data_IF_128624063520
#
_entry.id   IF_128624063520
#
_cell.length_a   1.000
_cell.length_b   1.000
_cell.length_c   1.000
_cell.angle_alpha   90.00
_cell.angle_beta   90.00
_cell.angle_gamma   90.00
#
_symmetry.space_group_name_H-M   'P 1'
#
loop_
_entity.id
_entity.type
_entity.pdbx_description
1 polymer ?
#
# COMPACT_ATOMS: atom_id res chain seq x y z
N UNK A 1 -61.32 -40.44 -17.25
CA UNK A 1 -60.11 -40.31 -17.55
C UNK A 1 -59.50 -38.55 -17.13
N UNK A 2 -58.50 -39.71 -16.62
CA UNK A 2 -57.15 -38.83 -15.61
C UNK A 2 -55.72 -38.04 -16.82
N UNK A 3 -56.38 -36.36 -16.88
CA UNK A 3 -55.30 -36.16 -17.80
C UNK A 3 -54.04 -36.38 -17.36
N UNK A 4 -53.32 -36.77 -17.83
CA UNK A 4 -51.71 -37.07 -18.05
C UNK A 4 -51.16 -35.72 -18.50
N UNK A 5 -50.12 -35.74 -17.38
CA UNK A 5 -49.28 -34.35 -17.29
C UNK A 5 -48.46 -34.47 -18.47
N UNK A 6 -47.84 -33.18 -19.18
CA UNK A 6 -46.74 -33.34 -19.49
C UNK A 6 -45.58 -33.51 -19.19
N UNK A 7 -45.07 -34.50 -19.69
CA UNK A 7 -43.09 -35.00 -19.20
C UNK A 7 -42.39 -33.96 -19.65
N UNK A 8 -41.83 -33.57 -18.42
CA UNK A 8 -40.56 -32.53 -18.13
C UNK A 8 -39.32 -32.99 -19.37
N UNK A 9 -39.04 -31.87 -20.33
CA UNK A 9 -38.04 -32.22 -21.23
C UNK A 9 -36.95 -32.54 -20.11
N UNK A 10 -36.07 -33.36 -20.91
CA UNK A 10 -34.69 -34.30 -19.99
C UNK A 10 -33.44 -32.68 -20.39
N UNK A 11 -33.73 -32.13 -21.39
CA UNK A 11 -32.77 -31.09 -21.22
C UNK A 11 -32.94 -30.12 -19.67
N UNK A 12 -34.18 -30.01 -19.59
CA UNK A 12 -34.49 -29.12 -18.41
C UNK A 12 -34.09 -29.97 -17.26
N UNK A 13 -34.08 -31.29 -17.16
CA UNK A 13 -33.64 -31.95 -16.25
C UNK A 13 -32.19 -32.06 -15.90
N UNK A 14 -31.71 -32.14 -16.94
CA UNK A 14 -30.06 -32.04 -16.58
C UNK A 14 -29.19 -30.65 -16.61
N UNK A 15 -30.28 -29.47 -17.10
CA UNK A 15 -30.17 -27.97 -16.73
C UNK A 15 -29.72 -27.59 -15.39
N UNK A 16 -31.12 -28.62 -14.75
CA UNK A 16 -31.28 -28.28 -13.32
C UNK A 16 -30.58 -29.23 -12.29
N UNK A 17 -30.46 -30.50 -12.94
CA UNK A 17 -28.91 -31.29 -12.18
C UNK A 17 -27.55 -30.26 -11.97
N UNK A 18 -26.77 -29.89 -13.14
CA UNK A 18 -25.81 -29.05 -13.71
C UNK A 18 -26.10 -27.77 -12.62
N UNK A 19 -27.34 -26.71 -11.90
CA UNK A 19 -27.44 -25.66 -11.63
C UNK A 19 -27.84 -26.04 -10.33
N UNK A 20 -27.91 -27.51 -9.98
CA UNK A 20 -27.53 -27.62 -8.51
C UNK A 20 -26.36 -27.74 -8.08
N UNK A 21 -25.77 -28.26 -8.79
CA UNK A 21 -24.12 -28.98 -8.50
C UNK A 21 -23.75 -27.20 -8.14
N UNK A 22 -23.74 -26.66 -9.67
CA UNK A 22 -23.55 -24.98 -9.44
C UNK A 22 -23.64 -24.14 -7.74
N UNK A 23 -25.02 -24.91 -7.39
CA UNK A 23 -25.17 -23.68 -6.59
C UNK A 23 -24.77 -24.37 -5.32
N UNK A 24 -24.50 -25.60 -5.38
CA UNK A 24 -23.60 -26.26 -4.02
C UNK A 24 -22.24 -25.87 -3.67
N UNK A 25 -21.14 -26.10 -5.21
CA UNK A 25 -20.11 -25.51 -5.02
C UNK A 25 -20.29 -24.20 -4.59
N UNK A 26 -21.21 -23.06 -5.27
CA UNK A 26 -20.83 -21.68 -5.05
C UNK A 26 -20.99 -21.18 -3.40
N UNK A 27 -22.42 -22.12 -3.10
CA UNK A 27 -22.44 -21.93 -1.51
C UNK A 27 -21.06 -22.80 -0.53
N UNK A 28 -20.61 -23.37 -1.40
CA UNK A 28 -19.29 -23.95 -0.40
C UNK A 28 -18.59 -23.57 -0.09
N UNK A 29 -17.79 -22.49 -1.35
CA UNK A 29 -17.16 -21.31 -1.51
C UNK A 29 -17.12 -20.15 -0.91
N UNK A 30 -18.58 -19.60 -0.86
CA UNK A 30 -19.01 -18.98 0.39
C UNK A 30 -18.83 -19.08 1.13
N UNK A 31 -18.62 -19.96 1.71
CA UNK A 31 -18.58 -20.31 3.14
C UNK A 31 -17.10 -20.39 4.13
N UNK A 32 -16.35 -20.99 2.78
CA UNK A 32 -15.07 -20.78 2.95
C UNK A 32 -14.46 -19.57 2.94
N UNK A 33 -15.29 -19.04 1.68
CA UNK A 33 -14.41 -17.13 2.11
C UNK A 33 -14.99 -16.64 3.33
N UNK A 34 -15.89 -16.75 3.83
CA UNK A 34 -16.51 -16.11 5.17
C UNK A 34 -15.35 -16.33 6.22
N UNK A 35 -15.40 -17.57 6.52
CA UNK A 35 -14.80 -18.05 7.40
C UNK A 35 -13.12 -17.35 7.29
N UNK A 36 -12.47 -17.60 6.32
CA UNK A 36 -11.39 -16.81 5.78
C UNK A 36 -11.24 -15.23 6.26
N UNK A 37 -12.25 -14.82 5.59
CA UNK A 37 -12.52 -12.96 6.03
C UNK A 37 -12.43 -12.83 7.43
N UNK A 38 -13.02 -13.79 8.45
CA UNK A 38 -13.28 -13.72 9.82
C UNK A 38 -11.82 -13.50 10.58
N UNK A 39 -11.29 -14.81 10.00
CA UNK A 39 -9.66 -14.91 10.60
C UNK A 39 -9.01 -13.72 10.06
N UNK A 40 -8.75 -13.31 8.85
CA UNK A 40 -7.97 -12.36 8.41
C UNK A 40 -8.36 -11.64 8.92
N UNK A 41 -9.76 -10.63 9.17
CA UNK A 41 -9.71 -9.34 10.08
C UNK A 41 -9.07 -9.14 11.24
N UNK A 42 -9.32 -10.42 11.99
CA UNK A 42 -8.83 -10.56 13.62
C UNK A 42 -7.15 -10.38 13.68
N UNK A 43 -6.82 -11.13 12.24
CA UNK A 43 -5.48 -10.94 12.34
C UNK A 43 -4.92 -9.68 11.91
N UNK A 44 -5.47 -8.73 10.91
CA UNK A 44 -5.61 -7.67 10.42
C UNK A 44 -5.33 -6.65 11.58
N UNK A 45 -6.51 -6.61 12.37
CA UNK A 45 -6.66 -6.02 13.52
C UNK A 45 -5.63 -5.65 14.79
N UNK A 46 -4.90 -7.19 15.12
CA UNK A 46 -4.21 -7.81 15.97
C UNK A 46 -3.05 -6.75 15.96
N UNK A 47 -2.71 -7.10 14.52
CA UNK A 47 -1.61 -6.60 13.66
C UNK A 47 -1.62 -4.76 13.57
N UNK A 48 -2.62 -4.10 13.34
CA UNK A 48 -2.55 -2.50 13.94
C UNK A 48 -2.57 -2.35 14.93
N UNK A 49 -2.97 -3.11 16.27
CA UNK A 49 -2.89 -2.25 17.32
C UNK A 49 -1.76 -2.42 17.54
N UNK A 50 -0.36 -3.75 17.49
CA UNK A 50 0.93 -3.99 17.53
C UNK A 50 1.02 -2.79 16.78
N UNK A 51 1.58 -2.75 15.76
CA UNK A 51 2.07 -1.70 14.88
C UNK A 51 2.08 0.11 15.64
N UNK A 52 0.41 0.18 16.18
CA UNK A 52 0.16 1.58 16.93
C UNK A 52 1.17 1.38 18.51
N UNK A 53 0.93 0.32 18.93
CA UNK A 53 2.01 0.27 20.29
C UNK A 53 3.89 0.44 20.05
N UNK A 54 4.11 -0.17 19.27
CA UNK A 54 5.43 -0.30 18.95
C UNK A 54 5.85 1.10 18.25
N UNK A 55 5.23 2.17 17.41
CA UNK A 55 5.10 3.84 17.03
C UNK A 55 4.97 4.23 18.36
N UNK A 56 4.51 3.94 19.31
CA UNK A 56 4.00 4.83 20.53
C UNK A 56 5.55 4.38 21.55
N UNK A 57 6.15 3.16 21.26
CA UNK A 57 7.07 2.97 22.18
C UNK A 57 8.03 3.32 21.19
N UNK A 58 8.40 3.49 19.69
CA UNK A 58 9.67 3.85 20.00
C UNK A 58 9.95 5.83 19.65
N UNK A 59 8.61 6.42 19.69
CA UNK A 59 9.26 8.05 19.51
C UNK A 59 9.14 8.46 21.30
N UNK A 60 8.53 7.68 22.47
CA UNK A 60 8.84 7.91 23.71
C UNK A 60 10.30 7.31 24.39
N UNK A 61 10.79 6.12 23.31
CA UNK A 61 11.88 5.72 23.64
C UNK A 61 13.15 6.42 23.44
N UNK A 62 13.38 7.68 21.64
CA UNK A 62 14.40 8.77 21.48
C UNK A 62 13.75 9.64 22.54
N UNK A 63 12.98 10.01 23.14
CA UNK A 63 12.74 11.05 23.68
C UNK A 63 13.44 10.91 24.92
N UNK A 64 13.12 9.60 25.51
CA UNK A 64 14.12 9.14 26.76
C UNK A 64 15.17 9.21 26.72
N UNK A 65 15.87 8.17 25.55
CA UNK A 65 17.13 8.41 25.31
C UNK A 65 18.13 9.79 25.72
N UNK A 66 17.49 11.27 24.58
CA UNK A 66 17.81 12.38 24.50
C UNK A 66 17.44 13.18 26.10
N UNK A 67 16.80 12.49 26.74
CA UNK A 67 16.85 13.21 27.89
C UNK A 67 17.56 12.28 29.00
N UNK A 68 17.82 11.24 29.30
CA UNK A 68 18.91 10.53 29.89
C UNK A 68 20.40 10.83 29.85
N UNK A 69 20.59 10.97 28.28
CA UNK A 69 22.13 11.76 27.73
C UNK A 69 21.99 13.84 28.71
N UNK A 70 21.05 14.16 28.44
CA UNK A 70 20.81 15.63 28.67
C UNK A 70 21.33 15.52 30.42
N UNK A 71 20.86 14.69 31.44
CA UNK A 71 20.81 14.48 32.51
C UNK A 71 22.54 14.02 33.09
N UNK A 72 22.75 13.15 31.90
CA UNK A 72 24.28 12.97 32.21
C UNK A 72 25.31 13.69 31.26
N UNK A 73 25.38 14.78 31.05
CA UNK A 73 25.63 16.14 30.85
C UNK A 73 26.18 15.54 29.28
N UNK A 74 25.82 14.35 28.45
CA UNK A 74 26.25 13.75 27.70
C UNK A 74 25.05 14.16 25.98
N UNK A 75 25.63 14.03 25.18
CA UNK A 75 25.09 14.50 23.86
C UNK A 75 23.92 12.98 22.79
N UNK A 76 22.92 12.71 23.04
CA UNK A 76 22.50 12.08 22.22
C UNK A 76 22.06 12.22 20.52
N UNK A 77 22.93 11.34 20.44
CA UNK A 77 22.63 11.79 18.22
C UNK A 77 21.53 10.78 17.73
N UNK A 78 20.26 11.21 17.43
CA UNK A 78 19.53 9.87 16.52
C UNK A 78 20.00 9.43 15.24
N UNK A 79 19.26 8.52 15.25
CA UNK A 79 19.86 8.15 13.62
C UNK A 79 19.23 8.60 12.63
N UNK A 80 19.83 8.69 11.23
CA UNK A 80 19.88 9.13 10.58
C UNK A 80 18.44 8.68 9.73
N UNK A 81 18.02 9.44 9.24
CA UNK A 81 16.72 8.78 8.62
C UNK A 81 16.91 8.15 7.25
N UNK A 82 15.80 6.95 7.34
CA UNK A 82 15.98 5.92 6.04
C UNK A 82 15.09 6.64 5.23
N UNK A 83 14.21 7.64 5.39
CA UNK A 83 12.84 7.54 4.14
C UNK A 83 12.91 8.86 3.74
N UNK A 84 12.84 9.45 2.68
CA UNK A 84 12.48 10.63 2.04
C UNK A 84 11.32 10.47 1.52
N UNK A 85 10.72 11.78 1.51
CA UNK A 85 9.89 12.00 -0.05
C UNK A 85 10.11 12.86 -0.30
N UNK A 86 9.64 12.49 -1.88
CA UNK A 86 10.35 14.39 -2.64
C UNK A 86 8.92 14.17 -3.63
N UNK A 87 8.96 15.43 -3.81
CA UNK A 87 8.19 16.23 -4.90
C UNK A 87 8.54 17.07 -5.71
N UNK A 88 7.73 16.60 -7.22
CA UNK A 88 8.39 17.92 -8.05
C UNK A 88 7.44 19.12 -7.93
N UNK A 89 8.61 20.13 -8.24
CA UNK A 89 8.02 21.37 -7.86
C UNK A 89 8.26 22.29 -9.49
N UNK A 90 9.29 22.17 -10.36
CA UNK A 90 9.01 23.13 -11.16
C UNK A 90 9.21 21.96 -12.74
N UNK A 91 8.44 22.44 -13.98
CA UNK A 91 8.12 21.43 -15.09
C UNK A 91 9.66 21.13 -15.69
N UNK A 92 9.38 21.20 -17.34
CA UNK A 92 9.99 20.22 -17.66
C UNK A 92 11.15 21.26 -19.02
N UNK A 93 10.31 22.23 -18.83
CA UNK A 93 11.44 23.71 -19.91
C UNK A 93 12.22 23.80 -19.40
N UNK A 94 13.60 23.91 -20.17
CA UNK A 94 14.93 24.26 -20.11
C UNK A 94 15.66 23.04 -19.21
N UNK A 95 15.20 21.98 -18.87
CA UNK A 95 15.85 20.78 -18.20
C UNK A 95 17.13 20.11 -18.60
N UNK A 96 18.08 20.30 -18.41
CA UNK A 96 19.16 19.15 -18.56
C UNK A 96 18.90 18.07 -19.35
N UNK A 97 19.23 17.33 -19.78
CA UNK A 97 19.06 15.91 -20.31
C UNK A 97 19.43 14.83 -19.12
N UNK A 98 20.50 15.46 -18.13
CA UNK A 98 20.94 14.32 -17.27
C UNK A 98 20.08 14.20 -16.24
N UNK A 99 19.76 16.18 -15.57
CA UNK A 99 18.50 16.13 -14.59
C UNK A 99 17.20 15.29 -15.18
N UNK A 100 16.55 15.28 -16.08
CA UNK A 100 15.30 15.31 -17.16
C UNK A 100 15.56 13.63 -16.60
N UNK A 101 16.36 12.69 -16.72
CA UNK A 101 16.76 11.37 -16.68
C UNK A 101 16.60 10.90 -15.43
N UNK A 102 17.08 11.77 -14.28
CA UNK A 102 16.90 11.26 -12.86
C UNK A 102 16.04 11.90 -12.11
N UNK A 103 15.12 12.71 -12.83
CA UNK A 103 14.02 12.38 -12.61
C UNK A 103 12.87 11.37 -12.95
N UNK A 104 13.11 10.89 -13.93
CA UNK A 104 12.57 9.71 -15.05
C UNK A 104 12.97 8.38 -13.74
N UNK A 105 13.52 8.46 -13.54
CA UNK A 105 14.34 7.08 -12.43
C UNK A 105 13.85 7.21 -10.88
N UNK A 106 13.51 8.87 -10.46
CA UNK A 106 12.36 8.55 -9.51
C UNK A 106 10.95 8.75 -9.90
N UNK A 107 10.28 8.79 -11.29
CA UNK A 107 9.30 8.28 -11.41
C UNK A 107 8.67 10.00 -11.56
N UNK A 108 8.62 11.11 -10.99
CA UNK A 108 8.60 12.27 -11.48
C UNK A 108 8.61 12.74 -12.54
N UNK A 109 7.24 12.11 -13.53
CA UNK A 109 7.18 12.66 -14.91
C UNK A 109 6.33 14.30 -15.01
N UNK A 110 5.76 14.48 -14.00
CA UNK A 110 4.45 15.55 -13.71
C UNK A 110 5.00 16.65 -12.61
N UNK A 111 4.72 18.00 -12.50
CA UNK A 111 4.97 18.79 -11.72
C UNK A 111 3.78 18.41 -10.74
N UNK A 112 4.22 18.36 -9.06
CA UNK A 112 3.40 17.61 -8.11
C UNK A 112 3.40 16.24 -7.89
N UNK A 113 4.15 15.19 -8.94
CA UNK A 113 4.34 14.34 -8.24
C UNK A 113 5.55 14.00 -7.47
N UNK A 114 4.73 13.01 -6.39
CA UNK A 114 5.59 12.50 -5.19
C UNK A 114 5.57 11.67 -4.91
N UNK A 115 7.09 11.16 -4.64
CA UNK A 115 7.62 9.63 -4.27
C UNK A 115 8.34 9.32 -2.94
N UNK A 116 8.25 8.13 -3.04
CA UNK A 116 8.81 7.99 -1.35
C UNK A 116 10.28 6.69 -2.11
N UNK A 117 11.40 7.60 -1.32
CA UNK A 117 12.98 7.08 -1.55
C UNK A 117 13.73 6.46 -0.97
N UNK A 118 13.72 5.63 -0.42
CA UNK A 118 14.70 5.00 0.99
C UNK A 118 15.67 5.30 0.41
N UNK A 119 16.64 6.02 1.86
CA UNK A 119 17.80 7.05 1.98
C UNK A 119 18.91 5.87 2.15
N UNK A 120 20.05 6.71 0.85
CA UNK A 120 21.07 5.51 0.58
C UNK A 120 22.42 6.47 -0.07
N UNK A 121 23.28 6.83 0.13
CA UNK A 121 24.47 7.81 -0.26
C UNK A 121 24.07 8.09 -2.13
N UNK A 122 23.91 6.65 -2.75
CA UNK A 122 23.57 7.02 -4.10
C UNK A 122 22.11 7.53 -4.34
N UNK A 123 21.59 7.53 -3.68
CA UNK A 123 19.66 8.20 -4.01
C UNK A 123 20.70 9.46 -3.45
N UNK A 124 20.77 9.67 -2.28
CA UNK A 124 20.85 11.16 -2.10
C UNK A 124 22.08 11.91 -2.93
N UNK A 125 23.06 11.60 -3.40
CA UNK A 125 23.96 12.27 -4.80
C UNK A 125 23.25 12.29 -6.23
N UNK A 126 21.79 11.35 -6.31
CA UNK A 126 20.90 11.40 -7.51
C UNK A 126 19.95 12.76 -6.51
N UNK A 127 19.39 12.50 -6.01
CA UNK A 127 18.42 14.09 -5.47
C UNK A 127 19.44 15.31 -4.93
N UNK A 128 20.64 15.62 -4.85
CA UNK A 128 21.22 16.59 -5.12
C UNK A 128 21.31 17.20 -6.52
N UNK A 129 21.47 16.21 -7.32
CA UNK A 129 21.51 16.65 -8.76
C UNK A 129 20.65 16.90 -9.46
N UNK A 130 19.09 16.78 -8.43
CA UNK A 130 17.98 17.60 -9.42
C UNK A 130 17.54 18.25 -8.10
N UNK A 131 18.08 18.76 -6.73
CA UNK A 131 17.95 19.61 -6.18
C UNK A 131 16.74 20.73 -6.98
N UNK A 132 17.32 21.74 -7.50
CA UNK A 132 16.73 22.80 -8.05
C UNK A 132 15.18 22.56 -8.49
N UNK A 133 14.72 21.18 -8.93
CA UNK A 133 13.54 20.78 -9.32
C UNK A 133 12.86 19.96 -8.68
N UNK A 134 12.94 19.67 -7.20
CA UNK A 134 12.37 19.04 -6.27
C UNK A 134 12.65 19.52 -4.86
N UNK A 135 11.30 19.49 -4.14
CA UNK A 135 11.19 19.22 -2.45
C UNK A 135 11.14 18.35 -2.04
N UNK A 136 12.52 17.85 -1.35
CA UNK A 136 12.28 17.01 -0.52
C UNK A 136 12.53 17.11 0.67
N UNK A 137 12.22 15.94 1.62
CA UNK A 137 12.46 16.06 3.49
C UNK A 137 11.92 14.63 3.79
N UNK A 138 12.13 14.54 5.27
CA UNK A 138 11.72 13.05 5.92
C UNK A 138 10.09 13.43 6.49
N UNK A 139 9.15 12.43 5.88
CA UNK A 139 8.20 12.57 6.23
C UNK A 139 7.92 11.88 7.62
N UNK A 140 7.02 12.36 8.17
CA UNK A 140 6.22 11.79 9.58
C UNK A 140 5.08 10.69 9.46
N UNK A 141 5.17 9.92 10.63
CA UNK A 141 4.13 8.75 10.18
C UNK A 141 2.66 9.79 9.99
N UNK A 142 2.04 10.40 10.65
CA UNK A 142 1.04 11.13 9.95
C UNK A 142 0.84 11.40 8.52
N UNK A 143 1.78 12.10 7.68
CA UNK A 143 2.00 12.54 6.81
C UNK A 143 1.57 11.40 5.77
N UNK A 144 2.61 9.93 6.03
CA UNK A 144 2.76 9.10 5.72
C UNK A 144 1.34 8.38 5.08
N UNK A 145 0.56 8.59 6.29
CA UNK A 145 -1.02 7.77 6.49
C UNK A 145 -1.57 8.49 5.41
N UNK A 146 -2.09 9.72 6.14
CA UNK A 146 -2.34 10.90 5.10
C UNK A 146 -2.71 10.69 3.42
N UNK A 147 -1.23 10.63 3.29
CA UNK A 147 -0.89 10.50 1.70
C UNK A 147 -1.08 9.41 1.44
N UNK A 148 -1.39 8.01 1.83
CA UNK A 148 -1.64 6.73 1.02
C UNK A 148 -3.31 6.70 1.27
N UNK A 149 -3.70 7.07 2.44
CA UNK A 149 -5.59 6.86 2.56
C UNK A 149 -6.10 8.24 1.14
N UNK A 150 -5.43 9.18 0.74
CA UNK A 150 -5.62 10.22 0.18
C UNK A 150 -5.42 9.73 -1.57
N UNK A 151 -4.45 9.89 -1.53
CA UNK A 151 -3.64 9.91 -3.10
C UNK A 151 -3.14 8.32 -3.36
N UNK A 152 -3.52 7.60 -2.32
CA UNK A 152 -2.95 5.96 -2.92
C UNK A 152 -3.43 5.65 -4.27
N UNK A 153 -2.49 4.88 -4.80
CA UNK A 153 -3.24 4.32 -6.24
C UNK A 153 -1.92 3.02 -6.19
N UNK A 154 -2.56 1.90 -6.63
CA UNK A 154 -1.88 0.73 -6.86
C UNK A 154 -1.36 0.74 -8.45
N UNK A 155 -0.12 0.15 -8.72
CA UNK A 155 -0.40 -0.36 -9.92
C UNK A 155 -0.68 -1.97 -10.30
N UNK A 156 -1.66 -2.31 -11.30
CA UNK A 156 -2.18 -3.49 -11.00
C UNK A 156 -2.35 -3.85 -12.37
N UNK A 157 -1.92 -5.17 -12.64
CA UNK A 157 -1.59 -5.62 -14.91
C UNK A 157 -1.46 -3.58 -15.49
N UNK A 158 -0.39 -2.95 -15.47
CA UNK A 158 -0.30 -1.54 -15.89
C UNK A 158 -1.35 -0.64 -15.77
N UNK A 159 -2.53 -0.93 -15.01
CA UNK A 159 -3.29 0.27 -14.97
C UNK A 159 -3.07 0.55 -13.04
N UNK A 160 -3.47 2.01 -13.41
CA UNK A 160 -3.29 3.01 -12.51
C UNK A 160 -5.00 2.74 -11.17
N UNK A 161 -5.31 1.90 -10.51
CA UNK A 161 -6.46 1.73 -9.86
C UNK A 161 -6.50 2.09 -7.97
N UNK A 162 -7.46 3.02 -7.67
CA UNK A 162 -7.40 3.45 -6.40
C UNK A 162 -7.32 2.60 -5.05
N UNK A 163 -6.47 2.71 -4.54
CA UNK A 163 -6.67 1.85 -3.02
C UNK A 163 -7.54 1.45 -2.06
N UNK A 164 -8.65 1.08 -2.39
CA UNK A 164 -10.34 1.02 -1.72
C UNK A 164 -9.80 0.00 -0.51
N UNK A 165 -9.77 -1.27 -1.17
CA UNK A 165 -10.01 -2.26 -0.31
C UNK A 165 -8.40 -3.05 -0.47
N UNK A 166 -8.03 -3.91 0.76
CA UNK A 166 -6.81 -4.61 1.38
C UNK A 166 -6.85 -5.86 0.00
N UNK A 167 -7.55 -6.48 -0.36
CA UNK A 167 -8.19 -7.53 -1.27
C UNK A 167 -6.56 -6.86 -2.53
N UNK A 168 -6.47 -5.64 -2.88
CA UNK A 168 -6.08 -5.01 -3.79
C UNK A 168 -4.77 -5.26 -3.77
N UNK A 169 -4.37 -4.90 -2.68
CA UNK A 169 -2.62 -5.27 -2.46
C UNK A 169 -2.04 -6.24 -1.80
N UNK A 170 -3.50 -7.42 -1.22
CA UNK A 170 -3.01 -8.96 -1.16
C UNK A 170 -3.13 -9.98 -2.15
N UNK A 171 -3.22 -9.44 -3.40
CA UNK A 171 -3.53 -10.33 -4.47
C UNK A 171 -1.87 -9.90 -5.16
N UNK A 172 -1.43 -8.96 -4.81
CA UNK A 172 -0.10 -8.18 -5.81
C UNK A 172 1.14 -8.91 -4.41
N UNK A 173 0.86 -8.44 -3.66
CA UNK A 173 1.82 -8.09 -2.08
C UNK A 173 1.59 -8.96 -0.89
N UNK A 174 0.78 -10.03 -0.73
CA UNK A 174 0.63 -11.01 -0.21
C UNK A 174 1.74 -11.91 0.30
N UNK A 175 2.72 -12.29 -0.79
CA UNK A 175 3.62 -12.96 -0.81
C UNK A 175 4.91 -12.69 0.18
N UNK A 176 5.24 -11.54 0.64
CA UNK A 176 5.42 -10.75 1.49
C UNK A 176 5.24 -10.65 2.70
#
# INVERSE_FOLDING_TARGET
RVKKVPSVPESLLKKRQAYAVMKAKRQKKILAIKKYRKAQRKLIYARAQAYHKEYRHMYRQEIRMARMARKAGNYYVPAEPKLAFVIRIRGTNGVSPKVRKVLQLLRLRQIFNGTFVKLNKASINMLRIVEPYIAWGYPNLKSVHELIYKRGYGKINKQRIALTDNRLIQKRLGKF
#
